data_IF_951508222036
#
_entry.id   IF_951508222036
#
_cell.length_a   1.000
_cell.length_b   1.000
_cell.length_c   1.000
_cell.angle_alpha   90.00
_cell.angle_beta   90.00
_cell.angle_gamma   90.00
#
_symmetry.space_group_name_H-M   'P 1'
#
loop_
_entity.id
_entity.type
_entity.pdbx_description
1 polymer ?
#
# COMPACT_ATOMS: atom_id res chain seq x y z
N UNK A 1 5.24 -24.55 -5.82
CA UNK A 1 3.24 -23.94 -5.64
C UNK A 1 3.61 -23.73 -4.47
N UNK A 2 2.99 -23.83 -2.91
CA UNK A 2 2.92 -22.79 -1.52
C UNK A 2 3.84 -21.96 -1.52
N UNK A 3 5.90 -21.94 -1.86
CA UNK A 3 6.52 -20.53 -1.62
C UNK A 3 6.41 -20.11 -2.61
N UNK A 4 5.85 -20.17 -4.03
CA UNK A 4 5.73 -19.50 -5.33
C UNK A 4 4.65 -18.35 -4.66
N UNK A 5 3.45 -19.02 -4.20
CA UNK A 5 2.16 -18.12 -3.74
C UNK A 5 2.66 -17.03 -2.85
N UNK A 6 3.21 -17.63 -1.72
CA UNK A 6 3.64 -16.75 -0.85
C UNK A 6 4.60 -16.00 -1.68
N UNK A 7 5.79 -15.79 -2.37
CA UNK A 7 6.48 -15.20 -2.84
C UNK A 7 5.32 -14.14 -3.71
N UNK A 8 4.71 -14.74 -4.37
CA UNK A 8 4.18 -13.83 -5.12
C UNK A 8 3.18 -12.78 -4.48
N UNK A 9 2.10 -13.14 -3.03
CA UNK A 9 1.65 -12.45 -2.77
C UNK A 9 2.40 -11.41 -1.58
N UNK A 10 3.08 -11.43 -1.70
CA UNK A 10 4.31 -10.67 -0.72
C UNK A 10 4.88 -9.68 -1.94
N UNK A 11 5.49 -10.12 -2.91
CA UNK A 11 5.46 -8.93 -4.24
C UNK A 11 3.93 -7.68 -4.13
N UNK A 12 3.20 -8.49 -4.31
CA UNK A 12 1.83 -7.42 -4.82
C UNK A 12 1.80 -6.57 -3.20
N UNK A 13 2.18 -7.09 -1.92
CA UNK A 13 1.61 -6.48 -1.14
C UNK A 13 2.79 -5.16 -1.07
N UNK A 14 3.67 -5.87 -1.19
CA UNK A 14 5.19 -4.65 -1.49
C UNK A 14 4.48 -3.58 -2.66
N UNK A 15 4.28 -3.95 -3.71
CA UNK A 15 4.03 -3.14 -4.99
C UNK A 15 2.77 -2.24 -4.61
N UNK A 16 1.98 -2.37 -3.73
CA UNK A 16 0.59 -1.45 -3.76
C UNK A 16 0.94 -0.61 -2.01
N UNK A 17 1.81 -1.20 -1.35
CA UNK A 17 2.25 -0.48 -0.35
C UNK A 17 3.25 0.96 -0.82
N UNK A 18 4.49 0.45 -2.01
CA UNK A 18 4.97 1.55 -2.87
C UNK A 18 4.10 2.54 -3.70
N UNK A 19 3.16 2.06 -3.76
CA UNK A 19 2.08 2.80 -4.78
C UNK A 19 1.38 3.58 -4.13
N UNK A 20 0.54 3.20 -2.91
CA UNK A 20 0.52 4.51 -1.93
C UNK A 20 1.23 5.16 -0.91
N UNK A 21 2.59 4.96 -0.77
CA UNK A 21 3.25 6.02 -0.24
C UNK A 21 3.71 6.78 -1.63
N UNK A 22 3.84 6.75 -2.84
CA UNK A 22 4.17 7.47 -3.86
C UNK A 22 2.70 8.45 -3.64
N UNK A 23 1.49 8.14 -3.66
CA UNK A 23 0.35 8.54 -3.91
C UNK A 23 0.37 9.74 -2.82
N UNK A 24 0.59 8.99 -1.59
CA UNK A 24 0.76 10.61 -0.38
C UNK A 24 1.67 11.66 -0.43
N UNK A 25 3.04 11.42 -1.02
CA UNK A 25 3.93 11.97 -1.55
C UNK A 25 3.48 12.98 -2.65
N UNK A 26 2.57 12.67 -3.49
CA UNK A 26 2.70 13.14 -4.69
C UNK A 26 1.56 14.35 -3.83
N UNK A 27 0.61 14.09 -3.39
CA UNK A 27 -0.65 14.53 -2.53
C UNK A 27 -0.28 15.82 -1.65
N UNK A 28 0.91 15.39 -0.54
CA UNK A 28 1.65 16.27 -0.15
C UNK A 28 2.59 17.35 -1.02
N UNK A 29 2.58 16.81 -1.68
CA UNK A 29 4.06 17.86 -2.34
C UNK A 29 2.94 18.60 -3.84
N UNK A 30 2.10 18.13 -4.12
CA UNK A 30 1.05 18.81 -5.33
C UNK A 30 -0.30 18.69 -5.46
N UNK A 31 -0.83 19.16 -4.29
CA UNK A 31 -2.13 19.44 -4.09
C UNK A 31 -2.87 20.12 -4.85
N UNK A 32 -2.46 20.31 -5.75
CA UNK A 32 -3.09 21.00 -7.46
C UNK A 32 -3.39 20.44 -8.45
N UNK A 33 -2.92 19.14 -8.37
CA UNK A 33 -2.64 18.14 -9.70
C UNK A 33 -3.22 17.18 -10.07
N UNK A 34 -4.01 16.54 -8.61
CA UNK A 34 -4.82 15.07 -8.95
C UNK A 34 -6.02 15.25 -8.30
N UNK A 35 -7.02 15.46 -9.63
CA UNK A 35 -8.65 15.75 -9.38
C UNK A 35 -9.20 16.74 -8.52
N UNK A 36 -10.36 17.26 -8.83
CA UNK A 36 -10.90 18.35 -8.24
C UNK A 36 -11.88 17.16 -7.22
N UNK A 37 -11.39 17.05 -6.17
CA UNK A 37 -11.59 16.73 -5.23
C UNK A 37 -11.85 17.80 -3.89
N UNK A 38 -12.85 18.69 -3.49
CA UNK A 38 -12.30 19.63 -2.98
C UNK A 38 -11.41 19.13 -1.03
N UNK A 39 -11.96 17.78 -0.82
CA UNK A 39 -10.97 16.75 0.14
C UNK A 39 -10.21 16.19 -0.11
N UNK A 40 -8.96 17.00 0.35
CA UNK A 40 -7.28 16.45 -0.01
C UNK A 40 -7.23 15.71 1.34
N UNK A 41 -7.60 15.97 2.66
CA UNK A 41 -6.97 15.22 3.73
C UNK A 41 -8.10 13.74 3.52
N UNK A 42 -9.31 14.06 2.88
CA UNK A 42 -10.03 12.64 2.64
C UNK A 42 -9.29 11.59 2.04
N UNK A 43 -8.83 12.07 0.88
CA UNK A 43 -7.73 11.27 -0.35
C UNK A 43 -6.76 11.16 0.67
N UNK A 44 -5.54 11.49 1.37
CA UNK A 44 -4.72 11.17 2.16
C UNK A 44 -5.12 9.85 3.02
N UNK A 45 -6.35 10.01 3.57
CA UNK A 45 -6.96 9.02 4.74
C UNK A 45 -7.27 7.93 3.92
N UNK A 46 -7.79 7.89 3.11
CA UNK A 46 -7.84 6.61 1.91
C UNK A 46 -6.83 6.12 1.53
N UNK A 47 -5.49 6.98 1.49
CA UNK A 47 -4.24 6.05 0.77
C UNK A 47 -3.89 5.56 2.06
N UNK A 48 -3.45 6.04 3.34
CA UNK A 48 -3.42 5.42 4.14
C UNK A 48 -3.73 4.06 4.76
N UNK A 49 -4.86 4.04 4.60
CA UNK A 49 -5.61 3.08 5.09
C UNK A 49 -5.09 1.85 4.03
N UNK A 50 -5.57 2.16 2.84
CA UNK A 50 -5.06 0.87 1.99
C UNK A 50 -3.17 0.94 2.48
N UNK A 51 -2.51 1.51 1.91
CA UNK A 51 -1.04 1.44 2.70
C UNK A 51 -0.88 0.68 4.19
N UNK A 52 -2.03 1.01 4.89
CA UNK A 52 -1.67 -0.17 6.32
C UNK A 52 -2.57 -1.44 6.33
N UNK A 53 -3.70 -1.52 5.33
CA UNK A 53 -4.14 -2.86 5.09
C UNK A 53 -3.31 -3.70 4.07
N UNK A 54 -2.05 -3.03 3.43
CA UNK A 54 -1.20 -3.88 2.54
C UNK A 54 -0.04 -3.92 3.30
N UNK A 55 -0.02 -3.24 4.50
CA UNK A 55 1.44 -3.40 5.60
C UNK A 55 0.91 -4.87 5.98
N UNK A 56 -0.26 -5.17 6.66
CA UNK A 56 -0.96 -5.61 7.59
C UNK A 56 -0.81 -7.36 6.81
N UNK A 57 -0.87 -7.30 5.64
CA UNK A 57 -0.78 -8.39 4.77
C UNK A 57 0.81 -8.81 4.60
N UNK A 58 1.41 -7.90 4.58
CA UNK A 58 3.04 -8.55 4.87
C UNK A 58 3.36 -8.91 5.64
N UNK A 59 2.84 -8.20 6.95
CA UNK A 59 3.11 -9.22 8.53
C UNK A 59 2.67 -9.99 8.68
N UNK A 60 1.36 -10.51 8.31
CA UNK A 60 0.88 -11.69 8.62
C UNK A 60 1.71 -12.47 7.24
N UNK A 61 1.92 -12.49 6.27
CA UNK A 61 2.81 -13.23 5.40
C UNK A 61 4.02 -13.53 6.12
N UNK A 62 4.94 -12.44 6.44
CA UNK A 62 6.00 -12.60 7.61
C UNK A 62 5.42 -13.69 8.30
N UNK A 63 4.51 -13.78 9.38
CA UNK A 63 4.45 -14.32 10.88
C UNK A 63 4.06 -15.60 10.76
N UNK A 64 3.20 -15.83 9.61
CA UNK A 64 2.51 -17.49 9.62
C UNK A 64 3.26 -17.98 8.60
N UNK A 65 3.69 -17.73 7.35
CA UNK A 65 3.93 -18.59 6.27
C UNK A 65 5.43 -18.22 5.96
N UNK A 66 6.28 -17.96 6.86
CA UNK A 66 7.91 -18.13 6.91
C UNK A 66 8.34 -19.04 6.20
N UNK A 67 8.59 -19.17 4.90
CA UNK A 67 8.92 -19.47 3.84
C UNK A 67 10.25 -20.23 4.49
N UNK A 68 10.94 -21.23 5.51
CA UNK A 68 12.27 -21.77 5.37
C UNK A 68 12.92 -22.13 4.44
#
# INVERSE_FOLDING_TARGET
MKKQAVKALKAHALGEIEKHVYNVEVLLNNPQGIAEHPDHIETLQKELDELSKHHERLTVLGHYFQVR
#
